data_IF_024618439339
#
_entry.id   IF_024618439339
#
_cell.length_a   1.000
_cell.length_b   1.000
_cell.length_c   1.000
_cell.angle_alpha   90.00
_cell.angle_beta   90.00
_cell.angle_gamma   90.00
#
_symmetry.space_group_name_H-M   'P 1'
#
loop_
_entity.id
_entity.type
_entity.pdbx_description
1 polymer ?
#
# COMPACT_ATOMS: atom_id res chain seq x y z
N UNK A 1 -11.36 -32.69 -19.20
CA UNK A 1 -12.36 -32.21 -18.40
C UNK A 1 -11.39 -31.29 -18.01
N UNK A 2 -11.65 -29.97 -18.28
CA UNK A 2 -11.64 -29.00 -17.18
C UNK A 2 -11.39 -28.98 -15.77
N UNK A 3 -10.06 -29.26 -14.82
CA UNK A 3 -10.66 -29.35 -13.58
C UNK A 3 -10.71 -28.04 -12.67
N UNK A 4 -12.03 -28.94 -11.35
CA UNK A 4 -12.77 -27.88 -11.07
C UNK A 4 -12.18 -26.09 -10.47
N UNK A 5 -12.62 -25.15 -10.64
CA UNK A 5 -11.81 -24.11 -9.92
C UNK A 5 -11.53 -23.80 -8.78
N UNK A 6 -12.39 -24.76 -7.75
CA UNK A 6 -12.18 -24.85 -6.47
C UNK A 6 -10.73 -25.66 -5.90
N UNK A 7 -10.38 -26.43 -6.76
CA UNK A 7 -9.24 -27.30 -6.46
C UNK A 7 -8.27 -26.52 -7.41
N UNK A 8 -8.06 -26.02 -8.21
CA UNK A 8 -6.96 -24.98 -9.04
C UNK A 8 -6.86 -24.02 -8.08
N UNK A 9 -8.12 -23.07 -7.63
CA UNK A 9 -7.52 -22.31 -6.29
C UNK A 9 -6.90 -22.80 -5.14
N UNK A 10 -7.27 -23.73 -4.67
CA UNK A 10 -6.50 -24.80 -3.41
C UNK A 10 -5.37 -25.06 -3.59
N UNK A 11 -4.85 -25.38 -4.87
CA UNK A 11 -3.81 -26.37 -5.53
C UNK A 11 -2.66 -25.07 -5.89
N UNK A 12 -3.34 -23.52 -6.52
CA UNK A 12 -2.34 -22.44 -6.59
C UNK A 12 -1.44 -21.87 -4.74
N UNK A 13 -2.91 -21.76 -4.39
CA UNK A 13 -2.59 -21.03 -2.76
C UNK A 13 -1.07 -22.02 -2.26
N UNK A 14 -1.55 -22.95 -2.04
CA UNK A 14 -0.44 -24.32 -1.65
C UNK A 14 1.10 -23.86 -2.23
N UNK A 15 0.83 -23.79 -3.84
CA UNK A 15 2.28 -24.31 -4.37
C UNK A 15 2.83 -22.05 -4.48
N UNK A 16 2.25 -21.33 -3.77
CA UNK A 16 2.51 -20.13 -3.57
C UNK A 16 4.39 -19.93 -2.76
N UNK A 17 5.38 -19.45 -2.76
CA UNK A 17 6.08 -19.13 -2.17
C UNK A 17 6.12 -18.60 -0.42
N UNK A 18 6.86 -19.35 0.12
CA UNK A 18 7.26 -19.06 1.86
C UNK A 18 6.68 -17.34 2.02
N UNK A 19 7.59 -16.75 1.42
CA UNK A 19 7.09 -15.23 1.27
C UNK A 19 5.79 -14.68 1.06
N UNK A 20 4.88 -15.57 0.66
CA UNK A 20 3.37 -15.14 1.10
C UNK A 20 2.84 -16.03 2.17
N UNK A 21 3.33 -16.26 3.44
CA UNK A 21 2.94 -17.03 4.00
C UNK A 21 1.14 -16.46 4.90
N UNK A 22 1.44 -14.87 5.06
CA UNK A 22 0.03 -13.81 5.40
C UNK A 22 -0.82 -14.15 4.44
N UNK A 23 -0.40 -13.71 2.80
CA UNK A 23 -1.39 -13.42 1.96
C UNK A 23 -1.88 -15.38 1.60
N UNK A 24 -1.14 -16.35 1.81
CA UNK A 24 -1.86 -17.98 2.17
C UNK A 24 -3.20 -17.78 2.91
N UNK A 25 -2.80 -17.65 4.30
CA UNK A 25 -3.95 -17.54 5.25
C UNK A 25 -4.66 -16.95 5.05
N UNK A 26 -4.98 -15.66 4.35
CA UNK A 26 -5.70 -14.33 3.92
C UNK A 26 -6.76 -15.57 2.85
N UNK A 27 -6.41 -16.02 2.13
CA UNK A 27 -6.64 -16.52 0.65
C UNK A 27 -7.63 -18.02 1.07
N UNK A 28 -6.95 -19.04 2.44
CA UNK A 28 -7.31 -20.29 2.82
C UNK A 28 -8.82 -19.50 3.34
N UNK A 29 -8.80 -18.55 4.10
CA UNK A 29 -10.17 -18.05 4.81
C UNK A 29 -11.29 -17.62 3.59
N UNK A 30 -10.61 -17.06 2.78
CA UNK A 30 -11.43 -17.02 1.84
C UNK A 30 -11.96 -17.50 0.30
N UNK A 31 -10.88 -18.80 0.75
CA UNK A 31 -11.27 -19.85 -0.58
C UNK A 31 -12.14 -20.12 -1.35
N UNK A 32 -13.14 -19.84 -0.64
CA UNK A 32 -14.68 -20.78 -1.31
C UNK A 32 -15.36 -19.29 -1.56
N UNK A 33 -14.91 -18.52 -2.02
CA UNK A 33 -15.36 -17.09 -2.31
C UNK A 33 -14.58 -16.76 -3.40
N UNK A 34 -13.54 -17.30 -3.88
CA UNK A 34 -12.73 -16.84 -4.86
C UNK A 34 -13.00 -17.88 -6.02
N UNK A 35 -12.91 -17.53 -7.24
CA UNK A 35 -12.78 -17.83 -8.98
C UNK A 35 -11.58 -17.97 -9.40
N UNK A 36 -10.80 -18.60 -10.25
CA UNK A 36 -9.57 -18.80 -10.18
C UNK A 36 -9.24 -17.26 -10.65
N UNK A 37 -9.85 -16.54 -11.60
CA UNK A 37 -10.05 -14.95 -12.20
C UNK A 37 -9.87 -14.40 -11.22
N UNK A 38 -10.35 -13.99 -10.46
CA UNK A 38 -10.34 -13.22 -9.07
C UNK A 38 -9.16 -13.49 -8.01
N UNK A 39 -8.57 -14.69 -8.28
CA UNK A 39 -7.41 -14.95 -7.28
C UNK A 39 -6.26 -14.78 -8.18
N UNK A 40 -5.95 -14.90 -9.41
CA UNK A 40 -4.88 -14.26 -10.50
C UNK A 40 -4.91 -13.40 -10.41
N UNK A 41 -6.27 -12.47 -10.49
CA UNK A 41 -6.08 -10.82 -10.09
C UNK A 41 -5.78 -10.45 -9.23
N UNK A 42 -6.14 -11.12 -7.70
CA UNK A 42 -5.65 -10.82 -6.53
C UNK A 42 -4.10 -10.98 -6.16
N UNK A 43 -3.21 -11.80 -6.67
CA UNK A 43 -1.91 -12.24 -6.74
C UNK A 43 -1.06 -11.57 -7.78
N UNK A 44 -1.39 -10.73 -8.91
CA UNK A 44 -1.09 -10.02 -9.20
C UNK A 44 -0.70 -8.61 -8.60
N UNK A 45 -1.72 -8.13 -8.53
CA UNK A 45 -1.79 -6.75 -7.45
C UNK A 45 -0.68 -6.43 -6.39
N UNK A 46 -0.65 -8.28 -5.40
CA UNK A 46 -0.14 -8.15 -4.20
C UNK A 46 1.71 -7.92 -4.86
N UNK A 47 1.82 -8.80 -5.93
CA UNK A 47 3.46 -9.02 -6.32
C UNK A 47 4.02 -7.83 -7.09
N UNK A 48 3.14 -7.13 -7.57
CA UNK A 48 3.16 -5.84 -8.31
C UNK A 48 3.53 -4.39 -6.82
N UNK A 49 2.51 -4.74 -5.82
CA UNK A 49 2.95 -3.46 -4.41
C UNK A 49 4.21 -3.85 -4.19
N UNK A 50 4.54 -5.62 -3.54
CA UNK A 50 5.52 -5.58 -3.30
C UNK A 50 7.07 -5.37 -3.94
N UNK A 51 6.96 -5.45 -5.40
CA UNK A 51 7.78 -4.81 -6.10
C UNK A 51 7.93 -3.36 -6.68
N UNK A 52 7.21 -2.37 -5.97
CA UNK A 52 7.23 -1.13 -6.04
C UNK A 52 7.67 -0.59 -4.45
N UNK A 53 7.62 -1.02 -3.29
CA UNK A 53 7.84 -1.22 -2.02
C UNK A 53 9.25 -1.45 -1.92
N UNK A 54 10.27 -3.06 -2.29
CA UNK A 54 10.98 -3.62 -2.35
C UNK A 54 11.78 -2.03 -3.75
N UNK A 55 11.68 -1.40 -4.60
CA UNK A 55 12.47 -0.45 -4.98
C UNK A 55 12.17 1.31 -4.49
N UNK A 56 10.95 1.53 -3.57
CA UNK A 56 11.31 2.44 -3.13
C UNK A 56 12.59 2.71 -1.75
N UNK A 57 13.16 1.47 -0.94
CA UNK A 57 14.03 1.68 0.09
C UNK A 57 15.15 2.17 -0.82
N UNK A 58 15.47 1.98 -2.02
CA UNK A 58 17.06 2.20 -2.95
C UNK A 58 16.88 3.81 -3.39
N UNK A 59 15.35 4.32 -2.86
CA UNK A 59 16.29 5.90 -3.38
C UNK A 59 15.75 7.02 -1.89
N UNK A 60 16.38 6.39 -0.85
CA UNK A 60 16.20 7.65 -0.38
C UNK A 60 18.02 8.77 -0.19
N UNK A 61 17.63 9.83 -0.62
CA UNK A 61 18.08 11.20 -0.57
C UNK A 61 19.47 11.58 -1.62
N UNK A 62 18.77 12.69 -2.48
CA UNK A 62 19.60 14.41 -1.69
C UNK A 62 18.14 14.74 -1.63
N UNK A 63 18.22 15.26 0.09
CA UNK A 63 17.62 16.62 0.15
C UNK A 63 18.69 17.88 -0.40
N UNK A 64 17.76 18.39 -1.53
CA UNK A 64 18.11 19.55 -2.05
C UNK A 64 17.03 20.60 -1.41
N UNK A 65 17.67 21.76 -0.64
CA UNK A 65 16.84 22.79 0.01
C UNK A 65 15.71 22.94 -1.36
N UNK A 66 14.65 23.97 -0.57
CA UNK A 66 14.30 24.69 -1.22
C UNK A 66 14.72 26.31 -1.37
N UNK A 67 15.70 26.85 -1.94
CA UNK A 67 15.90 28.38 -2.27
C UNK A 67 14.99 28.81 -3.55
N UNK A 68 13.53 29.78 -2.89
CA UNK A 68 13.35 31.07 -3.09
C UNK A 68 12.74 30.98 -4.75
N UNK A 69 11.58 31.83 -4.51
CA UNK A 69 10.47 32.55 -5.09
C UNK A 69 9.58 31.41 -5.57
N UNK A 70 8.12 31.91 -4.74
CA UNK A 70 6.88 32.48 -5.48
C UNK A 70 6.44 32.55 -4.29
N UNK A 71 5.54 34.08 -4.08
CA UNK A 71 4.63 34.69 -3.24
C UNK A 71 3.33 34.62 -3.71
N UNK A 72 2.82 33.71 -2.63
CA UNK A 72 1.07 34.44 -3.12
C UNK A 72 0.47 35.06 -2.10
N UNK A 73 0.04 36.01 -1.61
CA UNK A 73 -0.40 37.22 -0.72
C UNK A 73 -1.63 36.11 -0.54
N UNK A 74 -1.66 36.03 1.15
CA UNK A 74 -2.92 35.81 2.02
C UNK A 74 -2.76 36.47 3.25
N UNK A 75 -3.27 37.61 3.50
CA UNK A 75 -3.47 38.59 4.64
C UNK A 75 -4.20 37.27 5.48
N UNK A 76 -3.96 36.43 6.47
CA UNK A 76 -4.56 36.74 7.78
C UNK A 76 -4.24 37.42 9.06
N UNK A 77 -5.62 38.39 9.13
CA UNK A 77 -5.53 39.39 9.79
C UNK A 77 -5.58 38.84 10.97
N UNK A 78 -4.32 38.51 12.00
CA UNK A 78 -4.13 37.76 13.28
C UNK A 78 -4.95 38.98 14.41
N UNK A 79 -5.68 38.26 15.30
CA UNK A 79 -6.76 39.08 15.98
C UNK A 79 -5.88 38.76 17.12
N UNK A 80 -5.45 39.89 18.01
CA UNK A 80 -5.03 40.44 19.49
C UNK A 80 -5.64 39.43 20.41
N UNK A 81 -5.58 38.34 20.72
CA UNK A 81 -5.91 37.78 21.88
C UNK A 81 -4.85 38.91 22.96
N UNK A 82 -5.05 39.34 23.93
CA UNK A 82 -4.02 39.55 24.81
C UNK A 82 -3.94 39.04 26.25
N UNK A 83 -3.08 38.18 26.82
CA UNK A 83 -2.72 37.44 27.65
C UNK A 83 -2.38 38.79 28.69
N UNK A 84 -2.90 38.55 29.82
CA UNK A 84 -2.42 39.21 30.78
C UNK A 84 -0.97 38.95 31.56
N UNK A 85 -0.06 39.85 31.98
CA UNK A 85 0.30 39.30 33.08
C UNK A 85 0.70 40.28 33.99
N UNK A 86 0.34 39.37 35.12
CA UNK A 86 0.60 39.47 36.87
C UNK A 86 2.45 40.38 37.20
N UNK A 87 1.88 41.27 37.68
CA UNK A 87 2.73 41.57 38.47
C UNK A 87 2.41 42.85 39.31
#
# INVERSE_FOLDING_TARGET
>A
MPLNDQFQVAVIIDKLPLVWKDLKNTLRHKTKEFSLESLIKRLRIVDEARKHDQKEEVNDIPKKKPTAVLKPDLKSKGNKMKRGSNK
#
